data_IF_123576997051
#
_entry.id   IF_123576997051
#
_cell.length_a   1.000
_cell.length_b   1.000
_cell.length_c   1.000
_cell.angle_alpha   90.00
_cell.angle_beta   90.00
_cell.angle_gamma   90.00
#
_symmetry.space_group_name_H-M   'P 1'
#
loop_
_entity.id
_entity.type
_entity.pdbx_description
1 polymer ?
#
# COMPACT_ATOMS: atom_id res chain seq x y z
N UNK A 1 -46.29 87.59 0.03
CA UNK A 1 -46.44 86.18 1.14
C UNK A 1 -45.74 85.29 0.57
N UNK A 2 -44.98 84.00 0.98
CA UNK A 2 -44.35 83.08 0.44
C UNK A 2 -45.59 82.05 1.00
N UNK A 3 -45.79 81.24 0.21
CA UNK A 3 -46.70 79.75 0.55
C UNK A 3 -45.67 78.79 -0.03
N UNK A 4 -45.43 77.75 0.77
CA UNK A 4 -44.40 76.23 0.36
C UNK A 4 -43.94 76.18 1.46
N UNK A 5 -44.40 74.46 1.77
CA UNK A 5 -44.25 73.13 1.35
C UNK A 5 -44.48 72.03 2.46
N UNK A 6 -45.29 71.72 3.20
CA UNK A 6 -45.06 70.83 3.69
C UNK A 6 -45.20 69.35 2.90
N UNK A 7 -43.82 68.68 3.59
CA UNK A 7 -43.22 67.18 3.43
C UNK A 7 -43.80 66.22 4.61
N UNK A 8 -43.63 64.85 3.79
CA UNK A 8 -43.57 63.80 3.51
C UNK A 8 -45.27 63.06 4.92
N UNK A 9 -45.47 61.62 4.34
CA UNK A 9 -44.75 60.24 4.51
C UNK A 9 -44.71 59.11 3.99
N UNK A 10 -43.61 58.56 3.19
CA UNK A 10 -44.49 57.54 2.46
C UNK A 10 -44.35 56.07 3.71
N UNK A 11 -44.90 54.90 2.98
CA UNK A 11 -44.82 53.74 3.41
C UNK A 11 -45.53 52.68 2.36
N UNK A 12 -44.24 51.92 1.94
CA UNK A 12 -44.00 50.82 0.90
C UNK A 12 -43.65 49.80 1.40
N UNK A 13 -44.77 48.25 1.98
CA UNK A 13 -44.16 47.26 1.68
C UNK A 13 -43.14 46.69 1.65
N UNK A 14 -42.32 45.64 2.89
CA UNK A 14 -41.93 44.98 3.70
C UNK A 14 -42.21 43.68 2.88
N UNK A 15 -41.20 42.84 2.15
CA UNK A 15 -40.89 41.87 1.51
C UNK A 15 -41.09 40.56 2.36
N UNK A 16 -41.66 39.10 2.42
CA UNK A 16 -41.20 37.90 3.14
C UNK A 16 -40.39 36.98 2.81
N UNK A 17 -39.70 37.01 3.07
CA UNK A 17 -38.15 35.60 2.59
C UNK A 17 -38.33 34.56 3.33
N UNK A 18 -38.97 33.56 2.77
CA UNK A 18 -39.04 32.32 3.67
C UNK A 18 -37.55 31.70 3.70
N UNK A 19 -36.89 32.00 4.41
CA UNK A 19 -35.39 31.31 4.62
C UNK A 19 -35.88 29.65 5.19
N UNK A 20 -35.73 28.65 4.29
CA UNK A 20 -35.83 27.31 4.39
C UNK A 20 -34.49 27.03 5.35
N UNK A 21 -34.87 26.32 6.85
CA UNK A 21 -33.62 26.17 7.28
C UNK A 21 -33.10 24.58 6.74
N UNK A 22 -32.09 24.37 6.80
CA UNK A 22 -31.57 23.27 6.67
C UNK A 22 -30.93 22.79 7.78
N UNK A 23 -31.32 21.74 8.87
CA UNK A 23 -30.17 21.35 9.93
C UNK A 23 -29.11 21.15 9.58
N UNK A 24 -27.97 21.41 10.21
CA UNK A 24 -26.29 20.42 9.87
C UNK A 24 -26.95 18.81 11.08
N UNK A 25 -27.14 17.72 10.31
CA UNK A 25 -27.14 16.40 10.92
C UNK A 25 -25.52 16.85 11.20
N UNK A 26 -25.66 16.52 12.87
CA UNK A 26 -24.19 16.40 13.23
C UNK A 26 -24.38 15.04 13.34
N UNK A 27 -23.71 14.21 12.70
CA UNK A 27 -23.96 12.68 13.04
C UNK A 27 -22.30 12.74 13.81
N UNK A 28 -22.80 12.26 14.84
CA UNK A 28 -22.15 11.90 16.37
C UNK A 28 -21.30 10.52 15.73
N UNK A 29 -20.44 10.49 15.53
CA UNK A 29 -19.58 9.50 14.86
C UNK A 29 -19.09 8.94 16.24
N UNK A 30 -19.62 8.07 17.66
CA UNK A 30 -19.27 7.52 18.41
C UNK A 30 -18.01 6.42 17.92
N UNK A 31 -16.71 7.13 18.34
CA UNK A 31 -15.57 6.27 17.96
C UNK A 31 -15.89 4.88 18.92
N UNK A 32 -16.75 3.84 18.97
CA UNK A 32 -16.41 2.53 18.79
C UNK A 32 -15.22 1.97 18.61
N UNK A 33 -13.81 1.69 19.63
CA UNK A 33 -13.17 1.07 19.77
C UNK A 33 -13.24 -0.59 19.88
N UNK A 34 -13.72 -0.57 18.52
CA UNK A 34 -13.62 -2.08 17.89
C UNK A 34 -11.86 -2.72 17.83
N UNK A 35 -12.21 -3.53 18.67
CA UNK A 35 -11.14 -4.71 18.87
C UNK A 35 -10.96 -5.46 17.40
N UNK A 36 -10.72 -5.16 16.71
CA UNK A 36 -10.62 -5.46 15.07
C UNK A 36 -9.54 -6.67 14.98
N UNK A 37 -9.49 -7.48 15.89
CA UNK A 37 -8.56 -8.42 15.83
C UNK A 37 -8.91 -8.87 14.43
N UNK A 38 -8.05 -8.76 13.32
CA UNK A 38 -8.35 -9.87 12.51
C UNK A 38 -7.96 -8.83 10.70
N UNK A 39 -8.57 -7.39 9.92
CA UNK A 39 -8.64 -6.51 9.25
C UNK A 39 -7.72 -5.63 8.71
N UNK A 40 -6.92 -5.29 10.66
CA UNK A 40 -5.38 -4.37 10.22
C UNK A 40 -4.32 -4.95 8.96
N UNK A 41 -3.65 -3.66 7.71
CA UNK A 41 -3.17 -4.10 7.46
C UNK A 41 -1.30 -3.88 8.27
N UNK A 42 -0.85 -4.86 7.33
CA UNK A 42 0.66 -5.04 8.28
C UNK A 42 1.78 -4.40 7.48
N UNK A 43 1.61 -4.87 5.87
CA UNK A 43 2.42 -4.36 5.14
C UNK A 43 1.87 -3.59 3.77
N UNK A 44 1.94 -2.41 3.21
CA UNK A 44 1.24 -2.01 2.04
C UNK A 44 2.58 -1.32 2.02
N UNK A 45 3.38 -1.72 0.69
CA UNK A 45 4.62 -1.30 0.11
C UNK A 45 5.04 -1.27 -1.56
N UNK A 46 5.81 -0.97 -2.21
CA UNK A 46 6.41 -1.46 -3.63
C UNK A 46 7.34 -1.95 -3.29
N UNK A 47 8.18 -2.59 -4.46
CA UNK A 47 8.57 -3.54 -4.64
C UNK A 47 9.96 -2.89 -5.17
N UNK A 48 11.40 -2.51 -4.51
CA UNK A 48 12.42 -2.60 -5.21
C UNK A 48 13.11 -3.78 -5.38
N UNK A 49 13.72 -3.48 -6.63
CA UNK A 49 14.85 -5.07 -7.34
C UNK A 49 16.32 -4.81 -6.63
N UNK A 50 16.61 -5.66 -6.40
CA UNK A 50 18.48 -6.11 -5.72
C UNK A 50 19.45 -5.14 -6.17
N UNK A 51 19.92 -4.73 -5.82
CA UNK A 51 21.43 -4.54 -6.61
C UNK A 51 22.33 -5.69 -5.75
N UNK A 52 23.33 -6.05 -6.48
CA UNK A 52 24.94 -6.94 -6.11
C UNK A 52 25.52 -6.43 -4.96
N UNK A 53 25.58 -4.84 -4.78
CA UNK A 53 26.18 -4.31 -3.71
C UNK A 53 24.62 -4.12 -2.07
N UNK A 54 23.78 -4.29 -2.56
CA UNK A 54 22.79 -4.48 -1.11
C UNK A 54 23.46 -5.07 -0.16
N UNK A 55 22.83 -4.84 0.97
CA UNK A 55 22.92 -5.75 2.37
C UNK A 55 22.19 -6.77 2.47
N UNK A 56 22.86 -7.94 3.40
CA UNK A 56 22.02 -9.09 3.76
C UNK A 56 20.44 -8.43 4.22
N UNK A 57 19.60 -8.72 3.76
CA UNK A 57 18.44 -8.77 4.44
C UNK A 57 17.56 -9.62 5.39
N UNK A 58 17.68 -9.92 6.77
CA UNK A 58 17.16 -10.92 7.71
C UNK A 58 18.14 -11.92 7.11
N UNK A 59 19.38 -11.76 6.79
CA UNK A 59 20.23 -13.45 6.59
C UNK A 59 19.73 -13.89 4.98
N UNK A 60 19.41 -12.80 4.23
CA UNK A 60 18.70 -13.73 2.46
C UNK A 60 19.64 -11.94 2.06
N UNK A 61 20.55 -13.00 0.76
CA UNK A 61 21.48 -12.35 0.67
C UNK A 61 20.63 -11.84 -0.68
N UNK A 62 21.43 -10.31 -1.49
CA UNK A 62 20.79 -9.97 -3.02
C UNK A 62 21.45 -10.78 -3.61
N UNK A 63 20.66 -11.10 -4.96
CA UNK A 63 20.52 -11.80 -6.24
C UNK A 63 22.32 -11.13 -6.56
N UNK A 64 22.73 -12.58 -7.47
CA UNK A 64 23.93 -12.15 -7.95
C UNK A 64 23.97 -11.20 -9.27
N UNK A 65 23.15 -10.36 -9.47
CA UNK A 65 22.72 -9.51 -10.63
C UNK A 65 21.61 -8.81 -10.01
N UNK A 66 22.11 -7.21 -10.89
CA UNK A 66 21.30 -6.14 -10.04
C UNK A 66 20.11 -6.51 -11.12
N UNK A 67 18.58 -6.18 -10.52
CA UNK A 67 16.91 -6.02 -10.62
C UNK A 67 16.87 -5.11 -10.46
N UNK A 68 15.61 -4.75 -11.52
CA UNK A 68 14.61 -3.79 -11.84
C UNK A 68 13.32 -4.02 -12.05
N UNK A 69 12.82 -3.50 -11.59
CA UNK A 69 11.03 -3.09 -11.26
C UNK A 69 10.09 -2.46 -11.88
N UNK A 70 9.65 -2.15 -12.59
CA UNK A 70 8.80 -1.12 -13.58
C UNK A 70 7.14 -0.72 -12.46
N UNK A 71 6.72 -1.82 -11.94
CA UNK A 71 5.34 -1.34 -10.90
C UNK A 71 5.23 -2.92 -10.20
N UNK A 72 5.01 -2.33 -8.91
CA UNK A 72 4.96 -3.13 -8.20
C UNK A 72 3.91 -3.27 -6.99
N UNK A 73 3.53 -3.99 -6.49
CA UNK A 73 2.76 -3.56 -5.31
C UNK A 73 2.74 -4.66 -4.01
N UNK A 74 3.08 -4.60 -2.53
CA UNK A 74 3.00 -5.62 -1.64
C UNK A 74 1.83 -5.45 -0.77
N UNK A 75 0.96 -6.06 -0.77
CA UNK A 75 0.01 -5.69 0.91
C UNK A 75 -0.43 -7.26 1.39
N UNK A 76 0.40 -7.32 2.76
CA UNK A 76 0.16 -8.05 3.56
C UNK A 76 -1.38 -7.68 5.07
N UNK A 77 -1.87 -8.15 4.95
CA UNK A 77 -3.14 -8.31 5.86
C UNK A 77 -2.44 -8.81 7.31
N UNK A 78 -2.83 -8.41 8.91
CA UNK A 78 -2.32 -8.73 10.11
C UNK A 78 -2.80 -9.85 10.46
N UNK A 79 -3.93 -10.77 9.26
CA UNK A 79 -4.27 -12.52 9.20
C UNK A 79 -3.41 -13.17 8.26
N UNK A 80 -2.08 -12.13 7.88
CA UNK A 80 -1.04 -13.28 6.97
C UNK A 80 -1.76 -13.36 5.07
N UNK A 81 -2.77 -12.96 4.94
CA UNK A 81 -3.08 -12.70 3.85
C UNK A 81 -1.96 -11.61 2.91
N UNK A 82 -1.74 -12.30 2.20
CA UNK A 82 -0.55 -11.57 1.08
C UNK A 82 -1.20 -11.45 -0.26
N UNK A 83 -0.99 -10.37 -1.20
CA UNK A 83 -1.37 -10.22 -2.30
C UNK A 83 0.11 -9.28 -3.06
N UNK A 84 1.19 -10.52 -3.90
CA UNK A 84 2.03 -9.22 -4.52
C UNK A 84 1.84 -9.32 -5.70
N UNK A 85 2.25 -8.13 -6.98
CA UNK A 85 1.92 -7.95 -8.24
C UNK A 85 2.95 -7.90 -8.27
N UNK A 86 3.90 -8.43 -9.49
CA UNK A 86 5.21 -7.45 -9.56
C UNK A 86 5.01 -7.48 -11.20
N UNK A 87 5.50 -6.59 -11.94
CA UNK A 87 5.48 -5.99 -13.68
C UNK A 87 7.15 -5.84 -14.04
N UNK A 88 7.37 -6.32 -15.15
CA UNK A 88 8.67 -6.27 -15.37
C UNK A 88 10.02 -6.07 -14.49
N UNK A 89 10.05 -7.47 -13.40
CA UNK A 89 11.20 -7.57 -12.48
C UNK A 89 11.90 -8.05 -13.69
N UNK A 90 13.29 -7.54 -13.77
CA UNK A 90 14.23 -8.18 -15.03
C UNK A 90 15.48 -7.93 -14.36
N UNK A 91 15.89 -8.48 -15.14
CA UNK A 91 17.83 -8.19 -14.90
C UNK A 91 17.87 -6.77 -15.49
N UNK A 92 19.10 -5.82 -14.91
CA UNK A 92 18.96 -4.41 -15.33
C UNK A 92 19.80 -4.54 -17.08
N UNK A 93 21.09 -5.74 -16.82
CA UNK A 93 21.98 -6.31 -18.05
C UNK A 93 21.38 -6.58 -19.04
N UNK A 94 20.18 -7.00 -19.06
CA UNK A 94 19.86 -7.93 -20.58
C UNK A 94 18.17 -7.49 -20.72
N UNK A 95 17.55 -7.20 -19.38
CA UNK A 95 16.01 -6.18 -19.82
C UNK A 95 15.06 -7.69 -20.17
N UNK A 96 15.61 -8.77 -19.34
CA UNK A 96 15.17 -10.13 -19.72
C UNK A 96 14.86 -10.91 -18.12
N UNK A 97 13.69 -11.83 -18.12
CA UNK A 97 13.90 -12.49 -16.75
C UNK A 97 14.60 -14.42 -16.81
N UNK A 98 15.73 -14.02 -15.92
CA UNK A 98 15.73 -15.65 -16.45
C UNK A 98 15.40 -16.44 -15.07
N UNK A 99 14.47 -16.30 -14.40
CA UNK A 99 13.68 -17.50 -13.32
C UNK A 99 12.35 -17.38 -13.94
N UNK A 100 12.18 -18.98 -14.00
CA UNK A 100 10.91 -19.03 -14.10
C UNK A 100 9.63 -19.55 -12.76
N UNK A 101 10.07 -19.10 -11.30
CA UNK A 101 9.72 -19.26 -10.59
C UNK A 101 9.64 -18.70 -9.26
N UNK A 102 9.24 -18.05 -8.67
CA UNK A 102 9.28 -16.95 -7.67
C UNK A 102 8.22 -17.27 -6.49
N UNK A 103 8.86 -16.94 -4.98
CA UNK A 103 8.30 -17.51 -3.87
C UNK A 103 8.69 -15.74 -3.11
N UNK A 104 7.66 -15.69 -2.23
CA UNK A 104 7.22 -14.42 -1.45
C UNK A 104 7.65 -14.98 0.05
N UNK A 105 9.20 -14.00 0.56
CA UNK A 105 8.96 -14.60 1.99
C UNK A 105 8.45 -13.29 2.58
N UNK A 106 8.31 -13.40 4.27
CA UNK A 106 7.96 -12.71 5.24
C UNK A 106 9.06 -12.13 6.12
N UNK A 107 9.23 -10.80 6.47
CA UNK A 107 10.16 -11.24 7.79
C UNK A 107 9.42 -10.20 8.61
N UNK A 108 9.86 -10.69 9.65
CA UNK A 108 9.44 -9.91 11.05
C UNK A 108 10.45 -9.75 12.01
N UNK A 109 10.82 -9.01 12.94
CA UNK A 109 11.90 -8.42 13.65
C UNK A 109 13.47 -9.06 13.06
N UNK A 110 13.35 -8.73 12.04
CA UNK A 110 14.94 -9.14 11.37
C UNK A 110 15.18 -10.52 11.08
N UNK A 111 14.40 -11.16 10.82
CA UNK A 111 14.42 -12.41 10.36
C UNK A 111 13.13 -13.23 9.40
N UNK A 112 13.10 -14.17 8.55
CA UNK A 112 12.56 -14.31 7.37
C UNK A 112 11.54 -15.50 8.68
N UNK A 113 10.14 -15.40 8.84
CA UNK A 113 9.28 -16.76 9.72
C UNK A 113 8.49 -17.21 8.84
N UNK A 114 8.34 -17.01 7.67
CA UNK A 114 7.51 -17.47 6.90
C UNK A 114 7.66 -17.29 5.49
N UNK A 115 7.34 -18.41 4.32
CA UNK A 115 7.90 -18.44 3.05
C UNK A 115 6.62 -18.90 1.68
N UNK A 116 5.73 -18.58 1.30
CA UNK A 116 4.55 -18.82 0.75
C UNK A 116 4.48 -18.71 -1.07
N UNK A 117 4.21 -19.61 -1.72
CA UNK A 117 4.19 -19.69 -3.10
C UNK A 117 4.82 -21.39 -3.22
N UNK A 118 5.45 -22.05 -4.62
CA UNK A 118 6.16 -20.74 -5.69
C UNK A 118 4.84 -20.81 -6.52
N UNK A 119 5.30 -19.44 -7.70
CA UNK A 119 4.19 -18.99 -8.48
C UNK A 119 5.00 -18.94 -10.05
N UNK A 120 4.48 -19.07 -11.20
CA UNK A 120 5.01 -19.21 -12.46
C UNK A 120 5.38 -17.28 -12.85
N UNK A 121 6.77 -17.54 -12.93
CA UNK A 121 7.06 -16.07 -13.26
C UNK A 121 7.63 -16.16 -15.03
N UNK A 122 6.89 -15.56 -15.64
CA UNK A 122 6.93 -15.22 -17.04
C UNK A 122 8.41 -14.79 -17.61
N UNK A 123 8.63 -15.02 -18.53
CA UNK A 123 9.75 -13.83 -19.19
C UNK A 123 9.96 -12.53 -19.06
N UNK A 124 8.40 -12.01 -19.31
CA UNK A 124 8.31 -10.58 -19.29
C UNK A 124 8.56 -10.14 -17.95
N UNK A 125 9.25 -11.02 -16.92
CA UNK A 125 9.10 -10.43 -15.73
C UNK A 125 8.15 -10.27 -14.76
N UNK A 126 6.68 -10.76 -15.42
CA UNK A 126 5.68 -10.74 -14.56
C UNK A 126 5.01 -11.91 -14.05
N UNK A 127 4.55 -11.24 -12.49
CA UNK A 127 3.64 -12.66 -11.61
C UNK A 127 3.16 -11.86 -10.55
N UNK A 128 2.75 -12.88 -10.02
CA UNK A 128 1.31 -12.50 -9.08
C UNK A 128 1.38 -13.67 -7.79
N UNK A 129 1.76 -13.44 -6.15
CA UNK A 129 1.55 -14.34 -5.78
C UNK A 129 -0.09 -13.81 -4.78
N UNK A 130 -1.01 -14.81 -4.31
CA UNK A 130 -2.24 -14.54 -3.41
C UNK A 130 -1.87 -16.22 -2.94
N UNK A 131 -1.51 -15.56 -1.03
CA UNK A 131 -1.31 -16.69 -0.18
C UNK A 131 -1.78 -15.98 1.14
N UNK A 132 -1.32 -17.04 1.74
CA UNK A 132 -1.44 -16.54 3.24
C UNK A 132 -0.18 -16.85 4.37
N UNK A 133 0.83 -15.83 4.60
CA UNK A 133 1.51 -16.67 5.62
C UNK A 133 1.29 -16.70 7.67
N UNK A 134 2.35 -17.60 7.80
CA UNK A 134 1.78 -17.72 9.44
C UNK A 134 2.75 -16.43 9.76
N UNK A 135 1.83 -15.29 10.23
CA UNK A 135 2.47 -14.27 11.19
C UNK A 135 2.57 -14.42 12.36
N UNK A 136 3.29 -14.31 12.93
CA UNK A 136 3.88 -14.32 14.46
C UNK A 136 2.95 -13.02 14.90
N UNK A 137 2.48 -13.83 16.48
CA UNK A 137 1.65 -12.67 17.37
C UNK A 137 2.18 -11.26 17.15
N UNK A 138 3.91 -10.82 16.79
CA UNK A 138 4.49 -9.69 17.02
C UNK A 138 5.67 -9.53 16.13
N UNK A 139 4.85 -8.72 15.17
CA UNK A 139 5.86 -8.56 13.64
C UNK A 139 6.40 -7.26 13.44
N UNK A 140 7.31 -7.04 13.84
CA UNK A 140 8.24 -5.31 14.13
C UNK A 140 8.90 -5.50 13.05
N UNK A 141 8.42 -4.08 11.91
CA UNK A 141 9.29 -3.70 11.17
C UNK A 141 9.02 -4.93 10.06
N UNK A 142 7.81 -5.13 9.45
CA UNK A 142 7.52 -6.37 8.28
C UNK A 142 8.12 -6.01 7.24
N UNK A 143 8.59 -6.44 6.50
CA UNK A 143 9.10 -6.79 5.07
C UNK A 143 8.77 -7.82 4.49
N UNK A 144 8.91 -7.74 2.96
CA UNK A 144 8.57 -9.16 2.30
C UNK A 144 9.66 -9.46 1.34
N UNK A 145 10.67 -10.17 1.03
CA UNK A 145 11.49 -10.21 0.35
C UNK A 145 10.59 -11.51 -0.84
N UNK A 146 11.12 -11.24 -2.23
CA UNK A 146 10.69 -12.14 -3.07
C UNK A 146 12.19 -12.71 -3.92
N UNK A 147 11.96 -14.26 -4.42
CA UNK A 147 12.94 -14.73 -4.29
C UNK A 147 12.49 -15.51 -4.89
N UNK A 148 13.81 -16.15 -5.74
CA UNK A 148 13.89 -17.46 -6.86
C UNK A 148 13.64 -18.90 -6.20
N UNK A 149 12.63 -19.56 -6.51
CA UNK A 149 12.21 -20.76 -5.99
C UNK A 149 13.03 -21.55 -5.79
N UNK A 150 13.88 -21.55 -6.35
CA UNK A 150 15.03 -22.48 -6.46
C UNK A 150 16.09 -22.52 -5.93
N UNK A 151 16.50 -20.69 -5.34
CA UNK A 151 17.63 -20.52 -4.22
C UNK A 151 16.98 -20.24 -3.24
N UNK A 152 17.17 -20.69 -2.13
CA UNK A 152 16.86 -20.48 -1.20
C UNK A 152 17.73 -19.30 -0.42
N UNK A 153 17.62 -18.22 0.53
CA UNK A 153 18.54 -17.48 0.98
C UNK A 153 18.90 -16.29 0.03
N UNK A 154 18.53 -16.39 -1.12
CA UNK A 154 18.46 -15.29 -2.06
C UNK A 154 17.48 -14.45 -2.51
N UNK A 155 17.31 -13.11 -2.45
CA UNK A 155 16.44 -12.18 -2.59
C UNK A 155 16.99 -11.10 -3.87
N UNK A 156 15.35 -11.23 -4.89
CA UNK A 156 15.96 -10.60 -6.10
C UNK A 156 15.48 -9.41 -6.41
N UNK A 157 13.67 -8.66 -4.90
CA UNK A 157 13.54 -7.67 -5.10
C UNK A 157 12.85 -7.93 -3.62
N UNK A 158 12.69 -6.53 -2.61
CA UNK A 158 12.29 -6.10 -1.36
C UNK A 158 11.54 -4.95 -1.35
N UNK A 159 10.95 -5.29 -0.38
CA UNK A 159 9.72 -4.18 0.25
C UNK A 159 10.42 -2.93 0.56
N UNK A 160 9.89 -1.33 -0.38
CA UNK A 160 10.58 -0.74 0.08
C UNK A 160 9.59 0.40 -0.50
N UNK A 161 10.33 2.16 -0.02
CA UNK A 161 9.75 3.10 -0.93
C UNK A 161 10.35 3.63 -1.73
N UNK A 162 10.51 3.75 -3.51
CA UNK A 162 11.10 4.46 -4.15
C UNK A 162 11.02 6.06 -4.20
N UNK A 163 12.57 6.21 -4.13
CA UNK A 163 12.49 7.75 -3.55
C UNK A 163 11.84 8.56 -5.26
#
# INVERSE_FOLDING_TARGET
>A
MPTTTHRRLAIGAAALILVAGAAPAVADDGHHYRQTHARGTLLSAQLIGSLTTDADLAGVAPGGADWSVSRSSVKVKANGRVEVRVRDLVLTSTGANPVTTISASLVCNGKVVDTVGPVAYDTDGDARIRDRFAVPERCLAPAVLLNPADRVGTYIAASGQAG
#
